data_IF_236701990151
#
_entry.id   IF_236701990151
#
_cell.length_a   1.000
_cell.length_b   1.000
_cell.length_c   1.000
_cell.angle_alpha   90.00
_cell.angle_beta   90.00
_cell.angle_gamma   90.00
#
_symmetry.space_group_name_H-M   'P 1'
#
loop_
_entity.id
_entity.type
_entity.pdbx_description
1 polymer ?
#
# COMPACT_ATOMS: atom_id res chain seq x y z
N UNK A 1 -1.91 -57.12 -64.05
CA UNK A 1 -1.66 -55.79 -63.97
C UNK A 1 -2.02 -54.88 -63.03
N UNK A 2 -1.84 -55.01 -61.64
CA UNK A 2 -1.09 -54.90 -60.98
C UNK A 2 -1.34 -54.66 -59.73
N UNK A 3 -1.81 -56.02 -58.67
CA UNK A 3 -2.42 -55.97 -57.55
C UNK A 3 -1.17 -55.58 -56.55
N UNK A 4 -0.69 -55.01 -56.76
CA UNK A 4 0.53 -54.79 -55.77
C UNK A 4 1.28 -53.81 -55.09
N UNK A 5 -0.01 -52.14 -54.97
CA UNK A 5 0.03 -50.88 -54.67
C UNK A 5 -0.78 -50.75 -53.54
N UNK A 6 -1.42 -51.82 -53.01
CA UNK A 6 -2.65 -51.30 -51.89
C UNK A 6 -1.96 -52.15 -50.61
N UNK A 7 -0.65 -52.01 -50.16
CA UNK A 7 -0.72 -52.52 -49.02
C UNK A 7 0.44 -52.18 -47.64
N UNK A 8 0.80 -50.52 -48.59
CA UNK A 8 1.72 -49.90 -47.43
C UNK A 8 1.15 -48.80 -47.04
N UNK A 9 0.14 -48.12 -46.97
CA UNK A 9 -0.52 -47.42 -46.36
C UNK A 9 -1.44 -47.74 -44.69
N UNK A 10 -1.14 -48.62 -44.08
CA UNK A 10 -1.96 -48.53 -42.83
C UNK A 10 -0.93 -48.80 -41.91
N UNK A 11 0.14 -48.55 -41.49
CA UNK A 11 0.98 -49.08 -40.22
C UNK A 11 1.61 -47.73 -39.87
N UNK A 12 1.08 -46.26 -39.88
CA UNK A 12 1.79 -45.01 -39.59
C UNK A 12 0.69 -43.74 -38.81
N UNK A 13 -0.17 -44.85 -38.34
CA UNK A 13 -1.37 -43.48 -37.72
C UNK A 13 -1.35 -43.66 -36.54
N UNK A 14 -0.52 -44.60 -35.96
CA UNK A 14 -1.00 -44.53 -34.09
C UNK A 14 0.16 -43.94 -33.34
N UNK A 15 1.26 -43.45 -33.56
CA UNK A 15 2.29 -42.57 -32.71
C UNK A 15 2.47 -41.26 -32.69
N UNK A 16 1.19 -40.81 -32.48
CA UNK A 16 1.61 -38.98 -32.26
C UNK A 16 0.10 -38.75 -31.46
N UNK A 17 -0.54 -39.58 -30.37
CA UNK A 17 -1.26 -38.94 -29.34
C UNK A 17 -1.09 -39.41 -27.80
N UNK A 18 0.59 -38.79 -27.48
CA UNK A 18 1.30 -38.70 -26.04
C UNK A 18 2.39 -37.66 -25.90
N UNK A 19 1.83 -36.68 -25.93
CA UNK A 19 2.37 -35.37 -26.21
C UNK A 19 1.76 -34.11 -25.65
N UNK A 20 0.33 -34.31 -25.11
CA UNK A 20 -0.23 -32.93 -25.03
C UNK A 20 -0.44 -33.21 -23.44
N UNK A 21 0.57 -32.90 -22.97
CA UNK A 21 0.29 -32.35 -21.14
C UNK A 21 1.50 -31.72 -20.66
N UNK A 22 1.89 -30.31 -21.75
CA UNK A 22 2.58 -29.91 -21.00
C UNK A 22 2.88 -28.68 -21.69
N UNK A 23 1.63 -27.84 -22.01
CA UNK A 23 1.86 -26.58 -22.19
C UNK A 23 0.36 -25.70 -21.62
N UNK A 24 0.51 -26.07 -20.36
CA UNK A 24 0.07 -24.74 -19.52
C UNK A 24 1.16 -24.07 -18.83
N UNK A 25 1.34 -22.65 -19.74
CA UNK A 25 2.58 -22.34 -18.90
C UNK A 25 1.80 -21.66 -17.79
N UNK A 26 2.20 -22.24 -16.60
CA UNK A 26 2.39 -21.93 -14.71
C UNK A 26 2.58 -20.49 -15.29
N UNK A 27 1.26 -19.69 -15.07
CA UNK A 27 1.18 -18.29 -14.64
C UNK A 27 1.71 -18.32 -12.95
N UNK A 28 2.80 -18.52 -12.97
CA UNK A 28 4.21 -18.35 -11.66
C UNK A 28 3.90 -16.80 -11.77
N UNK A 29 2.85 -15.86 -11.69
CA UNK A 29 3.38 -14.18 -11.32
C UNK A 29 4.35 -14.91 -10.04
N UNK A 30 5.06 -14.41 -10.95
CA UNK A 30 6.46 -14.32 -9.91
C UNK A 30 6.44 -13.24 -9.29
N UNK A 31 5.73 -12.98 -8.22
CA UNK A 31 5.93 -11.70 -7.74
C UNK A 31 7.07 -10.80 -7.39
N UNK A 32 7.21 -9.32 -8.02
CA UNK A 32 8.68 -9.24 -7.73
C UNK A 32 9.18 -8.91 -6.11
N UNK A 33 10.16 -10.06 -6.08
CA UNK A 33 10.26 -9.51 -4.50
C UNK A 33 11.31 -8.03 -4.57
N UNK A 34 10.15 -7.60 -4.03
CA UNK A 34 10.68 -5.44 -3.63
C UNK A 34 11.82 -5.76 -2.26
N UNK A 35 12.66 -5.40 -2.63
CA UNK A 35 14.01 -4.57 -1.67
C UNK A 35 13.23 -4.84 -0.42
N UNK A 36 14.11 -4.97 0.54
CA UNK A 36 13.49 -4.67 2.36
C UNK A 36 13.12 -3.02 1.76
N UNK A 37 12.03 -2.75 2.59
CA UNK A 37 11.75 -1.18 2.41
C UNK A 37 12.81 -0.55 3.22
N UNK A 38 13.19 0.53 2.52
CA UNK A 38 13.83 1.69 3.32
C UNK A 38 13.14 1.91 4.93
N UNK A 39 13.77 1.49 5.75
CA UNK A 39 13.37 1.73 6.95
C UNK A 39 13.11 3.17 7.73
N UNK A 40 13.42 3.66 6.82
CA UNK A 40 13.38 5.50 6.78
C UNK A 40 12.47 5.67 5.79
N UNK A 41 11.40 6.91 6.12
CA UNK A 41 10.75 7.70 4.65
C UNK A 41 11.24 8.73 5.44
N UNK A 42 11.44 9.78 4.24
CA UNK A 42 11.69 11.21 3.90
C UNK A 42 10.66 11.69 3.55
N UNK A 43 10.11 12.70 4.75
CA UNK A 43 8.92 13.38 4.78
C UNK A 43 8.96 14.94 4.37
N UNK A 44 10.23 15.21 3.80
CA UNK A 44 10.71 16.45 3.27
C UNK A 44 12.34 16.55 3.46
N UNK A 45 12.88 17.24 2.99
CA UNK A 45 14.16 17.14 2.39
C UNK A 45 15.12 17.52 4.04
N UNK A 46 15.56 16.49 4.13
CA UNK A 46 16.20 16.94 5.95
C UNK A 46 15.28 16.01 6.93
N UNK A 47 13.97 15.46 6.67
CA UNK A 47 12.98 15.44 7.37
C UNK A 47 12.56 13.95 7.59
N UNK A 48 12.84 12.65 8.19
CA UNK A 48 12.82 11.81 8.06
C UNK A 48 12.27 11.36 9.35
N UNK A 49 11.03 10.33 8.82
CA UNK A 49 10.54 9.03 10.11
C UNK A 49 11.03 7.89 9.87
N UNK A 50 11.48 7.51 11.51
CA UNK A 50 12.25 5.95 11.44
C UNK A 50 10.83 5.15 11.55
N UNK A 51 10.64 3.90 10.61
CA UNK A 51 9.86 3.25 10.85
C UNK A 51 10.20 1.46 11.88
N UNK A 52 11.45 1.56 12.12
CA UNK A 52 11.47 0.21 12.50
C UNK A 52 11.50 0.31 14.15
N UNK A 53 10.96 1.28 15.09
CA UNK A 53 10.94 1.36 16.21
C UNK A 53 9.33 1.90 16.23
N UNK A 54 8.52 1.56 15.70
CA UNK A 54 7.33 1.96 16.07
C UNK A 54 6.17 0.79 16.25
N UNK A 55 7.13 -0.30 16.22
CA UNK A 55 6.11 -1.79 16.70
C UNK A 55 6.58 -2.07 18.37
N UNK A 56 5.32 -2.70 18.81
CA UNK A 56 4.05 -3.30 18.09
C UNK A 56 3.41 -2.07 18.19
N UNK A 57 2.38 -2.16 16.73
CA UNK A 57 1.14 -0.97 16.49
C UNK A 57 0.24 -1.17 17.75
N UNK A 58 -0.31 -0.49 18.21
CA UNK A 58 -1.41 -0.50 18.94
C UNK A 58 -2.95 -0.80 18.18
N UNK A 59 -3.73 -1.59 18.73
CA UNK A 59 -4.91 -2.01 17.85
C UNK A 59 -5.26 -3.23 17.02
N UNK A 60 -6.29 -3.87 17.03
CA UNK A 60 -6.34 -5.25 16.25
C UNK A 60 -7.88 -4.95 15.10
N UNK A 61 -8.15 -5.26 14.33
CA UNK A 61 -8.87 -5.05 13.42
C UNK A 61 -8.43 -4.98 11.88
N UNK A 62 -10.43 -5.07 11.54
CA UNK A 62 -10.31 -4.76 10.71
C UNK A 62 -11.46 -3.36 10.08
N UNK A 63 -10.75 -2.39 9.30
CA UNK A 63 -11.35 -1.02 8.87
C UNK A 63 -11.72 -1.34 7.00
N UNK A 64 -12.66 -0.16 6.95
CA UNK A 64 -13.21 0.05 5.62
C UNK A 64 -12.54 1.60 5.82
N UNK A 65 -11.33 2.22 4.89
CA UNK A 65 -10.97 3.63 4.77
C UNK A 65 -11.83 4.08 3.31
N UNK A 66 -12.75 5.23 3.38
CA UNK A 66 -12.69 6.23 1.55
C UNK A 66 -11.16 7.06 2.13
N UNK A 67 -10.73 7.27 0.94
CA UNK A 67 -9.76 8.35 0.96
C UNK A 67 -9.56 8.84 -0.10
N UNK A 68 -9.63 10.25 0.04
CA UNK A 68 -9.98 11.39 -1.12
C UNK A 68 -8.36 12.18 -0.72
N UNK A 69 -7.75 11.90 -2.28
CA UNK A 69 -6.32 12.43 -2.11
C UNK A 69 -6.46 13.84 -3.52
N UNK A 70 -5.86 14.72 -3.10
CA UNK A 70 -5.43 15.81 -4.32
C UNK A 70 -3.76 16.22 -4.10
N UNK A 71 -3.86 16.22 -5.46
CA UNK A 71 -2.27 16.99 -5.61
C UNK A 71 -2.24 17.81 -6.66
N UNK A 72 -2.27 19.18 -6.51
CA UNK A 72 -2.56 20.18 -7.54
C UNK A 72 -3.86 20.11 -7.93
N UNK A 73 -4.30 19.59 -9.54
CA UNK A 73 -5.53 19.85 -10.02
C UNK A 73 -6.31 18.14 -10.03
N UNK A 74 -4.96 17.52 -9.81
CA UNK A 74 -5.73 15.82 -9.62
C UNK A 74 -6.08 15.43 -8.30
N UNK A 75 -7.59 14.47 -8.53
CA UNK A 75 -7.53 14.12 -7.39
C UNK A 75 -8.00 12.52 -7.96
N UNK A 76 -8.39 11.65 -6.83
CA UNK A 76 -8.29 10.60 -6.43
C UNK A 76 -9.39 10.35 -5.55
N UNK A 77 -10.58 8.88 -5.89
CA UNK A 77 -11.02 8.54 -4.50
C UNK A 77 -10.52 6.91 -4.61
N UNK A 78 -10.69 6.32 -3.50
CA UNK A 78 -10.36 4.93 -3.22
C UNK A 78 -10.79 4.29 -2.24
N UNK A 79 -10.98 3.59 -1.95
CA UNK A 79 -11.67 2.49 -0.88
C UNK A 79 -10.43 1.56 -0.42
N UNK A 80 -10.00 1.44 0.85
CA UNK A 80 -9.03 0.95 1.39
C UNK A 80 -9.01 0.19 2.50
N UNK A 81 -9.47 -1.44 2.34
CA UNK A 81 -9.19 -2.44 3.51
C UNK A 81 -7.80 -2.44 4.26
N UNK A 82 -8.31 -2.55 5.50
CA UNK A 82 -7.24 -2.28 6.14
C UNK A 82 -6.96 -3.38 7.26
N UNK A 83 -6.04 -4.11 7.29
CA UNK A 83 -5.89 -4.96 8.14
C UNK A 83 -4.74 -4.83 9.29
N UNK A 84 -5.09 -4.35 11.14
CA UNK A 84 -4.08 -4.15 11.90
C UNK A 84 -4.16 -4.82 12.75
N UNK A 85 -3.02 -5.27 13.19
CA UNK A 85 -2.75 -6.66 13.94
C UNK A 85 -1.09 -6.06 14.78
N UNK A 86 -0.53 -6.25 16.09
CA UNK A 86 0.15 -5.79 16.63
C UNK A 86 1.29 -5.38 15.99
N UNK A 87 2.05 -6.50 15.20
CA UNK A 87 2.78 -7.45 13.95
C UNK A 87 2.98 -7.44 12.75
N UNK A 88 1.78 -6.49 12.61
CA UNK A 88 1.20 -6.45 10.86
C UNK A 88 0.25 -5.45 10.62
N UNK A 89 0.44 -4.70 9.70
CA UNK A 89 -0.71 -4.13 8.68
C UNK A 89 -0.32 -4.12 7.61
N UNK A 90 -2.00 -4.21 7.05
CA UNK A 90 -2.23 -4.68 5.75
C UNK A 90 -3.20 -3.86 4.85
N UNK A 91 -2.82 -3.14 3.73
CA UNK A 91 -3.87 -2.66 2.90
C UNK A 91 -3.86 -2.96 1.90
N UNK A 92 -5.41 -2.96 1.21
CA UNK A 92 -5.67 -3.59 0.15
C UNK A 92 -6.71 -2.45 -0.78
N UNK A 93 -6.50 -1.84 -1.55
CA UNK A 93 -6.78 -0.20 -2.60
C UNK A 93 -7.73 -0.99 -3.36
N UNK A 94 -8.66 -0.30 -3.45
CA UNK A 94 -9.70 -0.51 -4.77
C UNK A 94 -10.28 0.87 -4.92
N UNK A 95 -10.55 0.37 -6.29
CA UNK A 95 -11.42 1.80 -7.07
C UNK A 95 -12.82 1.07 -8.09
N UNK A 96 -14.07 1.01 -7.77
CA UNK A 96 -14.95 1.06 -8.65
C UNK A 96 -15.13 0.83 -10.03
N UNK A 97 -14.18 1.45 -10.51
CA UNK A 97 -14.01 1.18 -12.27
C UNK A 97 -12.69 0.33 -12.79
N UNK A 98 -11.85 0.43 -11.77
CA UNK A 98 -10.29 -0.33 -12.03
C UNK A 98 -9.91 -1.45 -10.96
N UNK A 99 -11.05 -1.52 -10.08
CA UNK A 99 -10.61 -3.03 -9.82
C UNK A 99 -10.15 -2.71 -8.85
N UNK A 100 -8.62 -3.75 -7.83
CA UNK A 100 -8.12 -3.75 -7.53
C UNK A 100 -6.74 -2.89 -7.53
N UNK A 101 -6.19 -1.53 -6.66
CA UNK A 101 -5.09 -0.80 -6.94
C UNK A 101 -4.15 -1.22 -6.81
N UNK A 102 -3.83 -1.34 -5.20
CA UNK A 102 -2.67 -2.24 -4.47
C UNK A 102 -2.97 -2.98 -3.80
N UNK A 103 -2.09 -3.52 -3.19
CA UNK A 103 -1.92 -4.38 -2.12
C UNK A 103 -0.51 -3.82 -1.50
N UNK A 104 -0.60 -3.95 0.00
CA UNK A 104 0.64 -3.47 0.89
C UNK A 104 0.46 -4.05 2.40
N UNK A 105 1.52 -5.09 2.21
CA UNK A 105 1.83 -6.03 3.63
C UNK A 105 3.10 -5.34 4.44
N UNK A 106 3.08 -4.86 5.51
CA UNK A 106 3.99 -4.53 6.59
C UNK A 106 4.09 -5.25 7.50
N UNK A 107 5.34 -5.84 7.98
CA UNK A 107 5.81 -6.44 9.69
C UNK A 107 7.02 -5.67 9.61
N UNK A 108 7.62 -6.12 10.39
CA UNK A 108 9.01 -5.61 11.46
C UNK A 108 10.03 -6.34 10.57
N UNK A 109 9.68 -7.29 9.56
CA UNK A 109 10.64 -7.56 8.86
C UNK A 109 10.59 -7.61 7.28
N UNK A 110 9.25 -7.19 6.62
CA UNK A 110 9.92 -6.99 5.60
C UNK A 110 8.25 -5.73 5.24
N UNK A 111 8.25 -5.79 3.74
CA UNK A 111 6.83 -5.39 3.09
C UNK A 111 6.96 -5.60 1.68
N UNK A 112 5.51 -6.07 1.69
CA UNK A 112 5.63 -6.77 0.40
C UNK A 112 4.49 -5.71 -0.23
N UNK A 113 4.30 -5.28 -1.26
CA UNK A 113 4.16 -4.51 -1.94
C UNK A 113 3.84 -5.16 -3.49
N UNK A 114 2.56 -4.94 -3.87
CA UNK A 114 2.27 -5.05 -5.79
C UNK A 114 0.75 -4.11 -6.06
N UNK A 115 0.94 -3.12 -6.99
CA UNK A 115 0.61 -2.25 -7.67
C UNK A 115 -0.11 -2.18 -8.83
N UNK A 116 -0.95 -2.03 -9.62
CA UNK A 116 -1.59 -2.28 -10.81
C UNK A 116 -0.95 -1.12 -11.86
N UNK A 117 -0.59 -1.39 -13.22
CA UNK A 117 -0.18 0.24 -13.96
C UNK A 117 -0.96 1.36 -13.70
N UNK A 118 -2.21 1.24 -13.20
CA UNK A 118 -3.00 2.45 -12.40
C UNK A 118 -2.38 3.37 -11.68
N UNK A 119 -1.33 3.13 -10.93
CA UNK A 119 -0.82 3.57 -9.88
C UNK A 119 0.44 4.32 -10.02
N UNK A 120 0.67 5.30 -10.10
CA UNK A 120 1.76 6.09 -10.46
C UNK A 120 3.39 5.72 -9.58
N UNK A 121 4.19 5.19 -10.22
CA UNK A 121 5.71 4.84 -9.67
C UNK A 121 5.92 5.89 -8.65
N UNK A 122 5.32 7.21 -8.21
CA UNK A 122 5.55 7.94 -7.46
C UNK A 122 5.13 7.26 -6.03
N UNK A 123 3.75 6.71 -5.93
CA UNK A 123 3.13 6.28 -5.09
C UNK A 123 4.32 4.91 -4.32
N UNK A 124 4.64 5.29 -3.38
CA UNK A 124 5.71 4.38 -2.93
C UNK A 124 4.68 4.13 -1.52
N UNK A 125 5.19 2.60 -1.20
CA UNK A 125 4.67 2.18 -0.20
C UNK A 125 4.89 2.49 1.55
N UNK A 126 6.21 2.98 1.30
CA UNK A 126 6.04 3.56 2.57
C UNK A 126 6.00 5.31 2.84
N UNK A 127 4.85 5.57 1.85
CA UNK A 127 4.19 6.87 2.18
C UNK A 127 3.04 6.78 2.53
N UNK A 128 2.25 5.68 2.17
CA UNK A 128 1.03 5.14 2.59
C UNK A 128 1.65 4.32 4.20
N UNK A 129 2.45 3.78 4.45
CA UNK A 129 2.41 3.58 5.62
C UNK A 129 3.24 5.06 6.79
N UNK A 130 3.44 6.04 6.27
CA UNK A 130 3.59 7.41 6.91
C UNK A 130 3.06 8.06 7.14
N UNK A 131 1.50 7.75 5.83
CA UNK A 131 0.13 8.82 6.39
C UNK A 131 -0.26 8.27 7.53
N UNK A 132 -0.58 6.75 7.51
CA UNK A 132 -1.44 5.94 8.28
C UNK A 132 -0.42 6.17 9.89
N UNK A 133 0.93 5.92 9.63
CA UNK A 133 1.23 6.57 11.05
C UNK A 133 1.16 7.68 11.67
N UNK A 134 0.96 8.74 10.84
CA UNK A 134 0.73 10.31 11.01
C UNK A 134 -0.24 10.72 11.52
N UNK A 135 -1.32 9.99 11.57
CA UNK A 135 -2.25 9.87 11.96
C UNK A 135 -2.72 8.79 13.18
N UNK A 136 -2.27 7.97 13.17
CA UNK A 136 -2.85 7.03 14.31
C UNK A 136 -1.55 6.49 15.31
N UNK A 137 -0.24 7.06 15.21
CA UNK A 137 0.91 6.92 16.43
C UNK A 137 0.90 8.05 17.42
N UNK A 138 1.03 7.49 18.41
CA UNK A 138 0.68 8.11 19.95
C UNK A 138 2.16 9.28 19.39
N UNK A 139 1.91 10.87 20.08
CA UNK A 139 2.60 11.70 20.29
C UNK A 139 3.95 11.65 20.23
N UNK A 140 3.73 10.76 21.67
CA UNK A 140 5.88 10.66 21.89
C UNK A 140 6.64 9.26 21.01
N UNK A 141 5.67 8.52 20.48
CA UNK A 141 6.63 7.44 19.54
C UNK A 141 6.53 8.12 18.42
N UNK A 142 5.79 9.13 17.66
CA UNK A 142 6.44 10.02 16.66
C UNK A 142 6.95 11.17 16.47
N UNK A 143 7.45 11.93 18.38
CA UNK A 143 8.92 12.01 18.52
C UNK A 143 9.84 11.59 18.37
N UNK A 144 9.84 10.32 19.12
CA UNK A 144 11.13 9.59 19.44
C UNK A 144 11.58 9.35 17.43
N UNK A 145 10.25 9.07 16.78
CA UNK A 145 10.82 8.48 15.47
C UNK A 145 10.97 9.56 14.15
N UNK A 146 10.63 10.82 14.39
CA UNK A 146 10.88 12.00 13.61
C UNK A 146 11.93 12.72 14.09
N UNK A 147 12.91 12.73 12.60
CA UNK A 147 14.07 13.32 13.12
C UNK A 147 14.47 14.77 11.59
N UNK A 148 14.67 15.67 12.45
CA UNK A 148 14.61 17.15 11.23
C UNK A 148 13.51 17.81 11.62
N UNK A 149 12.70 17.75 12.18
CA UNK A 149 11.27 18.26 13.09
C UNK A 149 10.80 18.13 13.73
N UNK A 150 10.41 19.38 14.26
CA UNK A 150 9.39 19.91 15.60
C UNK A 150 8.42 19.18 15.05
N UNK A 151 7.57 18.20 16.26
CA UNK A 151 6.65 17.50 16.25
C UNK A 151 5.32 18.53 17.12
N UNK A 152 4.74 18.77 16.68
CA UNK A 152 3.56 19.73 17.75
C UNK A 152 2.32 18.93 17.68
N UNK A 153 1.45 19.12 19.01
CA UNK A 153 0.32 18.45 18.92
C UNK A 153 -0.56 19.33 19.91
N UNK A 154 -1.61 20.00 19.98
CA UNK A 154 -2.26 20.52 19.90
C UNK A 154 -4.49 20.20 19.78
N UNK A 155 -4.91 19.16 20.69
CA UNK A 155 -6.24 18.94 20.67
C UNK A 155 -6.18 17.98 19.48
N UNK A 156 -6.88 18.32 18.44
CA UNK A 156 -6.92 17.57 17.26
C UNK A 156 -6.15 17.54 16.10
N UNK A 157 -5.11 18.59 16.40
CA UNK A 157 -4.25 19.19 15.07
C UNK A 157 -2.38 18.74 15.58
N UNK A 158 -2.32 17.71 14.62
CA UNK A 158 -0.82 17.79 14.95
C UNK A 158 0.44 18.30 13.70
N UNK A 159 1.10 19.52 13.78
CA UNK A 159 2.04 19.61 13.18
C UNK A 159 3.17 19.29 13.33
N UNK A 160 4.04 18.93 12.06
CA UNK A 160 5.40 18.42 11.67
C UNK A 160 5.75 20.00 11.15
N UNK A 161 6.83 20.83 11.53
CA UNK A 161 7.53 21.67 11.35
C UNK A 161 9.15 21.66 11.14
N UNK A 162 9.59 22.12 10.82
CA UNK A 162 10.99 23.03 10.60
C UNK A 162 11.02 24.49 10.66
N UNK A 163 12.20 25.39 11.02
CA UNK A 163 12.16 26.73 10.72
C UNK A 163 11.84 27.06 9.54
N UNK A 164 11.90 26.06 8.62
CA UNK A 164 11.66 26.72 7.20
C UNK A 164 9.75 26.33 6.47
N UNK A 165 9.40 26.13 7.89
CA UNK A 165 8.01 26.14 7.47
C UNK A 165 7.15 24.74 7.90
N UNK A 166 6.12 24.61 7.27
CA UNK A 166 5.21 23.44 7.84
C UNK A 166 5.21 22.68 6.37
N UNK A 167 5.84 21.39 7.10
CA UNK A 167 6.13 19.74 6.76
C UNK A 167 4.97 19.15 6.71
N UNK A 168 4.21 18.96 7.25
CA UNK A 168 2.75 18.20 7.63
C UNK A 168 2.07 18.83 8.05
N UNK A 169 0.74 19.06 7.72
CA UNK A 169 -0.67 19.42 9.04
C UNK A 169 -1.68 18.31 8.93
N UNK A 170 -1.41 17.67 10.05
CA UNK A 170 -2.62 16.54 10.25
C UNK A 170 -3.49 16.99 11.50
N UNK A 171 -5.34 16.78 10.61
CA UNK A 171 -6.19 17.57 11.82
C UNK A 171 -7.24 16.02 11.71
N UNK A 172 -7.58 15.66 12.85
CA UNK A 172 -8.08 14.49 13.57
C UNK A 172 -9.47 14.69 14.28
N UNK A 173 -10.61 14.02 13.71
CA UNK A 173 -12.00 13.80 14.17
C UNK A 173 -12.32 12.64 14.85
N UNK A 174 -13.08 12.40 15.88
CA UNK A 174 -13.74 11.28 16.36
C UNK A 174 -12.96 10.26 16.70
N UNK A 175 -12.22 9.74 17.88
CA UNK A 175 -11.24 8.46 17.98
C UNK A 175 -12.18 7.72 18.06
N UNK A 176 -12.09 6.46 17.46
CA UNK A 176 -12.80 5.11 18.34
C UNK A 176 -11.82 3.92 18.20
N UNK A 177 -12.11 3.44 19.66
CA UNK A 177 -10.53 2.51 20.25
C UNK A 177 -9.19 3.07 19.63
N UNK A 178 -8.35 2.57 18.95
CA UNK A 178 -7.20 2.85 18.63
C UNK A 178 -7.25 3.63 16.99
N UNK A 179 -8.21 3.91 16.78
CA UNK A 179 -8.23 4.25 15.36
C UNK A 179 -8.55 5.98 15.26
N UNK A 180 -8.76 7.03 14.63
CA UNK A 180 -9.40 8.06 14.49
C UNK A 180 -9.93 7.65 13.19
N UNK A 181 -11.37 8.18 12.94
CA UNK A 181 -12.38 8.02 12.60
C UNK A 181 -12.59 8.69 10.89
N UNK A 182 -11.92 10.01 11.41
CA UNK A 182 -11.49 10.82 9.94
C UNK A 182 -10.25 11.83 10.21
N UNK A 183 -9.78 12.01 9.22
CA UNK A 183 -8.49 12.52 9.22
C UNK A 183 -8.50 13.43 8.19
N UNK A 184 -7.29 14.66 8.25
CA UNK A 184 -6.95 15.13 7.26
C UNK A 184 -5.42 15.03 7.12
N UNK A 185 -4.78 15.06 5.94
CA UNK A 185 -3.30 15.14 5.96
C UNK A 185 -3.06 16.32 4.96
N UNK A 186 -1.89 17.33 5.02
CA UNK A 186 -1.76 18.28 3.96
C UNK A 186 -0.33 18.65 3.60
N UNK A 187 0.39 18.44 2.94
CA UNK A 187 1.69 19.03 3.04
C UNK A 187 1.74 20.20 1.82
N UNK A 188 1.46 21.84 2.64
CA UNK A 188 1.28 23.19 2.25
C UNK A 188 2.51 22.72 1.10
N UNK A 189 3.56 22.61 0.96
CA UNK A 189 4.73 23.07 0.36
C UNK A 189 4.47 22.49 -1.54
N UNK A 190 3.34 21.37 -1.66
CA UNK A 190 3.21 20.23 -2.88
C UNK A 190 2.18 20.52 -3.14
N UNK A 191 0.79 20.95 -2.26
CA UNK A 191 -0.43 20.75 -2.53
C UNK A 191 -0.91 19.66 -2.22
N UNK A 192 -0.47 19.18 -1.90
CA UNK A 192 -0.67 17.43 -1.28
C UNK A 192 -2.48 17.58 0.13
N UNK A 193 -3.12 16.60 -0.50
CA UNK A 193 -4.12 16.96 0.76
C UNK A 193 -4.83 15.08 0.57
N UNK A 194 -5.17 14.79 1.65
CA UNK A 194 -5.65 13.82 1.76
C UNK A 194 -6.40 13.50 2.67
N UNK A 195 -7.89 13.14 2.12
CA UNK A 195 -8.89 13.47 3.13
C UNK A 195 -9.33 11.81 3.87
N UNK A 196 -9.34 11.37 4.89
CA UNK A 196 -9.80 9.95 5.34
C UNK A 196 -10.71 9.75 6.16
N UNK A 197 -11.28 8.77 5.98
CA UNK A 197 -13.31 8.97 6.48
C UNK A 197 -13.27 7.11 6.67
N UNK A 198 -12.76 6.58 8.06
CA UNK A 198 -12.86 5.03 8.59
C UNK A 198 -14.07 4.94 8.97
N UNK A 199 -14.77 3.95 7.98
CA UNK A 199 -16.40 3.12 7.76
C UNK A 199 -16.42 2.27 8.75
N UNK A 200 -17.47 2.35 9.38
CA UNK A 200 -17.74 0.81 10.65
C UNK A 200 -18.24 0.09 9.38
N UNK A 201 -16.99 -0.94 10.07
CA UNK A 201 -17.59 -2.76 9.26
C UNK A 201 -18.77 -3.08 10.19
N UNK A 202 -19.72 -3.24 9.34
CA UNK A 202 -20.74 -4.28 9.20
C UNK A 202 -20.40 -5.82 10.16
#
# INVERSE_FOLDING_TARGET
>A
MNKLIQRFFLTSACLMLSNCSSLLPELRSELPLQKPTDKVIELAPGVQMQLANVWPLKGQGTYLQRIKSSIGQQQYTLTVHITLEPTKLEFVAFNDMMGRLYSLKWTPDQTLWEASDYIPDTMRPENIIGDFLLVHLEIDQLKANIKGADVIEHGNERIIQTPSGIVRKITRFNRQGDLWQKARIQNPKIGYNLDIETLPTP
#
